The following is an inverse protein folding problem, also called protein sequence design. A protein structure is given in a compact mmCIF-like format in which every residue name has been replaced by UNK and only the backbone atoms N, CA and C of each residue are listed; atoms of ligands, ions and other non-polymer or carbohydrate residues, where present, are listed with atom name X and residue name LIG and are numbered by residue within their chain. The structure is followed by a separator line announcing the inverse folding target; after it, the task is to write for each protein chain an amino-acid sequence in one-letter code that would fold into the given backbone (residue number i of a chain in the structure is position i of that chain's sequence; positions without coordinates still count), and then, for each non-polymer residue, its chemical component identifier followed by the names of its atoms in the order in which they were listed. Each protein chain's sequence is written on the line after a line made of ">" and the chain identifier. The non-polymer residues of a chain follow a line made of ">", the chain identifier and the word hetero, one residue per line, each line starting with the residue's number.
data_IF_370079884300
#
_entry.id   IF_370079884300
#
_cell.length_a   1.000
_cell.length_b   1.000
_cell.length_c   1.000
_cell.angle_alpha   90.00
_cell.angle_beta   90.00
_cell.angle_gamma   90.00
#
_symmetry.space_group_name_H-M   'P 1'
#
loop_
_entity.id
_entity.type
_entity.pdbx_description
1 polymer ?
#
# COMPACT_ATOMS: atom_id res chain seq x y z
N UNK A 1 -13.56 6.60 8.55
CA UNK A 1 -13.69 7.75 7.88
C UNK A 1 -11.91 7.79 8.28
N UNK A 2 -11.44 8.69 7.29
CA UNK A 2 -9.95 8.81 7.70
C UNK A 2 -9.79 10.30 8.09
N UNK A 3 -9.43 10.09 9.92
CA UNK A 3 -9.81 10.50 10.76
C UNK A 3 -8.14 10.69 12.10
N UNK A 4 -7.35 9.44 11.72
CA UNK A 4 -6.67 9.09 12.44
C UNK A 4 -6.53 8.68 13.89
N UNK A 5 -8.32 8.16 14.35
CA UNK A 5 -8.76 7.04 15.55
C UNK A 5 -8.37 5.66 15.23
N UNK A 6 -8.32 5.18 14.17
CA UNK A 6 -8.04 4.10 13.59
C UNK A 6 -9.02 2.99 13.77
N UNK A 7 -10.52 3.54 14.35
CA UNK A 7 -11.27 2.50 14.61
C UNK A 7 -12.16 2.32 14.05
N UNK A 8 -11.73 2.50 12.67
CA UNK A 8 -12.50 1.69 11.26
C UNK A 8 -12.19 0.93 10.96
N UNK A 9 -10.85 0.72 11.32
CA UNK A 9 -9.82 -0.86 11.36
C UNK A 9 -10.30 -1.99 12.09
N UNK A 10 -10.65 -1.62 13.09
CA UNK A 10 -10.79 -2.78 14.50
C UNK A 10 -11.28 -4.25 14.32
N UNK A 11 -12.42 -4.05 12.73
CA UNK A 11 -12.93 -5.25 12.58
C UNK A 11 -12.28 -6.06 10.96
N UNK A 12 -11.26 -5.24 10.66
CA UNK A 12 -10.80 -5.37 9.37
C UNK A 12 -9.80 -6.14 9.32
N UNK A 13 -9.47 -7.55 9.10
CA UNK A 13 -8.32 -8.43 9.39
C UNK A 13 -6.79 -7.87 8.48
N UNK A 14 -5.89 -7.69 9.08
CA UNK A 14 -4.98 -7.22 9.77
C UNK A 14 -3.73 -8.28 8.77
N UNK A 15 -3.15 -8.42 7.90
CA UNK A 15 -1.86 -9.15 7.69
C UNK A 15 -0.66 -8.40 7.89
N UNK A 16 -0.07 -9.30 8.76
CA UNK A 16 1.88 -9.45 9.33
C UNK A 16 2.46 -9.25 8.26
N UNK A 17 3.29 -7.84 8.11
CA UNK A 17 4.40 -7.80 7.87
C UNK A 17 5.59 -8.10 7.95
N UNK A 18 6.50 -9.13 7.55
CA UNK A 18 7.98 -8.90 7.80
C UNK A 18 8.72 -9.68 6.85
N UNK A 19 10.21 -9.79 6.99
CA UNK A 19 11.26 -10.75 6.20
C UNK A 19 10.77 -11.66 7.27
N UNK A 20 11.17 -13.26 6.41
CA UNK A 20 11.05 -14.18 7.26
C UNK A 20 12.57 -14.67 8.25
N UNK A 21 13.31 -14.11 7.48
CA UNK A 21 14.94 -13.87 8.52
C UNK A 21 14.65 -12.64 9.63
N UNK A 22 13.54 -11.44 9.49
CA UNK A 22 13.54 -10.97 10.92
C UNK A 22 12.16 -10.71 11.42
N UNK A 23 12.19 -11.32 12.71
CA UNK A 23 11.60 -11.73 13.98
C UNK A 23 10.97 -10.56 14.85
N UNK A 24 12.05 -9.67 13.95
CA UNK A 24 11.89 -7.90 15.18
C UNK A 24 10.90 -7.01 14.83
N UNK A 25 11.88 -6.45 13.27
CA UNK A 25 10.67 -5.51 12.64
C UNK A 25 9.17 -6.41 12.20
N UNK A 26 8.09 -6.25 12.41
CA UNK A 26 6.59 -6.69 12.41
C UNK A 26 5.98 -5.53 11.87
N UNK A 27 5.01 -5.73 10.80
CA UNK A 27 3.95 -4.25 10.93
C UNK A 27 2.80 -5.25 10.54
N UNK A 28 1.86 -4.51 10.45
CA UNK A 28 0.31 -4.71 10.00
C UNK A 28 -0.06 -3.74 9.06
N UNK A 29 -0.17 -4.44 8.19
CA UNK A 29 -1.13 -3.91 6.99
C UNK A 29 -2.43 -4.33 7.12
N UNK A 30 -3.36 -3.56 6.59
CA UNK A 30 -4.91 -4.10 6.28
C UNK A 30 -5.80 -3.21 4.79
N UNK A 31 -6.27 -3.58 3.93
CA UNK A 31 -6.74 -3.35 2.61
C UNK A 31 -8.24 -3.58 3.37
N UNK A 32 -8.91 -2.60 2.43
CA UNK A 32 -10.82 -2.69 2.33
C UNK A 32 -11.11 -1.68 0.74
N UNK A 33 -12.08 -2.11 0.24
CA UNK A 33 -12.54 -1.19 -0.56
C UNK A 33 -14.21 -1.22 -0.19
N UNK A 34 -14.93 -0.04 -1.20
CA UNK A 34 -16.16 0.54 -1.02
C UNK A 34 -16.40 0.34 -2.78
N UNK A 35 -17.42 0.99 -2.92
CA UNK A 35 -17.83 1.17 -4.63
C UNK A 35 -17.00 2.39 -5.40
N UNK A 36 -16.23 3.27 -4.24
CA UNK A 36 -15.92 4.49 -4.84
C UNK A 36 -14.65 4.25 -4.62
N UNK A 37 -13.65 3.89 -3.61
CA UNK A 37 -12.83 4.11 -2.94
C UNK A 37 -12.06 2.75 -2.52
N UNK A 38 -10.42 2.69 -2.50
CA UNK A 38 -9.72 1.97 -2.08
C UNK A 38 -9.07 2.48 -0.76
N UNK A 39 -9.15 1.49 0.60
CA UNK A 39 -8.70 2.33 1.76
C UNK A 39 -7.22 1.15 2.25
N UNK A 40 -6.08 1.80 3.05
CA UNK A 40 -5.27 1.21 2.98
C UNK A 40 -4.60 1.91 4.18
N UNK A 41 -4.52 0.44 5.47
CA UNK A 41 -3.74 0.54 6.74
C UNK A 41 -2.62 0.29 7.04
N UNK A 42 -1.77 0.91 7.66
CA UNK A 42 -0.72 0.69 8.29
C UNK A 42 0.09 0.61 9.43
N UNK A 43 0.23 -0.05 10.47
CA UNK A 43 0.86 -0.14 11.58
C UNK A 43 2.27 -0.78 11.74
N UNK A 44 3.23 0.60 11.92
CA UNK A 44 4.77 0.27 11.52
C UNK A 44 5.36 -0.62 12.60
N UNK A 45 4.66 -0.56 13.54
CA UNK A 45 5.25 -1.51 14.61
C UNK A 45 4.25 -1.90 15.86
N UNK A 46 3.00 -2.42 15.30
CA UNK A 46 2.06 -2.91 16.66
C UNK A 46 2.31 -4.23 17.90
N UNK A 47 3.75 -4.41 17.89
CA UNK A 47 4.30 -5.35 18.74
C UNK A 47 4.89 -4.44 19.92
N UNK A 48 5.99 -3.96 19.61
CA UNK A 48 7.06 -3.22 20.70
C UNK A 48 7.87 -1.88 20.22
N UNK A 49 7.33 -1.27 19.36
CA UNK A 49 7.73 0.25 19.02
C UNK A 49 9.29 0.35 19.25
N UNK A 50 9.98 -0.48 19.20
CA UNK A 50 11.53 -0.80 18.49
C UNK A 50 11.56 -1.21 17.72
N UNK A 51 12.84 -0.45 16.67
CA UNK A 51 13.08 -0.86 15.33
C UNK A 51 12.30 -0.16 14.35
N UNK A 52 11.84 -0.74 13.12
CA UNK A 52 11.75 0.14 11.77
C UNK A 52 10.17 0.78 12.23
N UNK A 53 10.10 1.99 13.05
CA UNK A 53 8.98 2.41 13.61
C UNK A 53 8.59 3.44 12.99
N UNK A 54 8.97 4.39 11.93
CA UNK A 54 8.60 5.34 10.66
C UNK A 54 8.15 4.99 10.07
N UNK A 55 7.07 5.49 9.28
CA UNK A 55 6.35 5.46 8.39
C UNK A 55 6.93 5.06 7.10
N UNK A 56 7.01 3.68 6.41
CA UNK A 56 7.59 4.02 4.81
C UNK A 56 6.34 4.86 3.86
N UNK A 57 7.07 5.67 3.59
CA UNK A 57 6.41 6.71 2.70
C UNK A 57 6.02 6.32 1.10
N UNK A 58 6.65 5.78 0.68
CA UNK A 58 7.02 4.93 -0.76
C UNK A 58 6.92 3.77 -0.97
N UNK A 59 6.72 3.61 -2.62
CA UNK A 59 6.70 2.06 -3.28
C UNK A 59 5.83 0.96 -2.95
N UNK A 60 4.75 1.22 -2.02
CA UNK A 60 3.16 0.65 -2.48
C UNK A 60 3.01 0.21 -3.44
N UNK A 61 3.30 -1.36 -3.77
CA UNK A 61 2.64 -1.88 -5.45
C UNK A 61 1.52 -2.32 -5.17
N UNK A 62 0.87 -1.21 -6.11
CA UNK A 62 -0.59 -2.37 -6.16
C UNK A 62 -0.98 -2.76 -7.68
N UNK A 63 -1.73 -4.12 -7.62
CA UNK A 63 -2.48 -4.64 -8.85
C UNK A 63 -3.66 -4.22 -8.64
N UNK A 64 -4.38 -4.05 -9.83
CA UNK A 64 -5.84 -3.72 -9.38
C UNK A 64 -6.62 -4.56 -11.31
N UNK A 65 -6.63 -5.92 -11.16
CA UNK A 65 -6.67 -6.33 -12.17
C UNK A 65 -5.81 -6.49 -12.76
N UNK A 66 -5.78 -5.96 -14.52
CA UNK A 66 -4.19 -6.05 -15.41
C UNK A 66 -3.74 -5.15 -14.76
N UNK A 67 -3.95 -3.81 -14.28
CA UNK A 67 -3.50 -2.47 -14.11
C UNK A 67 -2.44 -2.64 -12.98
N UNK A 68 -0.88 -1.86 -12.94
CA UNK A 68 -0.19 -2.03 -11.82
C UNK A 68 0.14 -0.65 -11.59
N UNK A 69 0.15 0.10 -10.23
CA UNK A 69 0.55 1.07 -9.30
C UNK A 69 1.29 0.87 -8.49
N UNK A 70 2.08 2.37 -8.66
CA UNK A 70 3.37 2.68 -7.33
C UNK A 70 2.34 4.17 -6.78
N UNK A 71 2.30 3.78 -5.28
CA UNK A 71 1.92 5.06 -4.42
C UNK A 71 2.79 5.29 -3.81
N UNK A 72 2.97 6.21 -3.86
CA UNK A 72 4.09 7.03 -2.61
C UNK A 72 3.02 8.48 -2.23
N UNK A 73 3.54 8.26 -0.36
CA UNK A 73 2.94 9.84 0.21
C UNK A 73 3.52 10.73 0.33
N UNK A 74 2.93 11.41 0.15
CA UNK A 74 3.23 12.93 -0.19
C UNK A 74 2.45 13.95 0.41
N UNK A 75 3.20 15.44 0.69
CA UNK A 75 2.37 16.16 1.56
C UNK A 75 1.59 16.76 0.38
N UNK A 76 0.22 16.98 1.08
CA UNK A 76 -0.83 17.99 -0.04
C UNK A 76 -0.47 18.78 -0.69
N UNK A 77 1.02 19.57 -0.68
CA UNK A 77 1.95 20.51 -2.08
C UNK A 77 2.41 19.70 -2.52
N UNK A 78 2.15 18.24 -2.38
CA UNK A 78 3.09 17.34 -3.74
C UNK A 78 4.66 17.24 -3.41
N UNK A 79 4.59 17.38 -2.28
CA UNK A 79 6.80 17.32 -1.60
C UNK A 79 6.42 16.19 -1.20
N UNK A 80 7.58 15.54 -0.91
CA UNK A 80 7.99 13.94 -0.32
C UNK A 80 7.41 14.14 1.22
N UNK A 81 6.89 13.15 1.84
CA UNK A 81 5.95 12.84 2.96
C UNK A 81 7.15 12.89 4.36
N UNK A 82 7.56 13.92 5.27
CA UNK A 82 8.83 13.53 5.90
C UNK A 82 7.48 13.37 6.98
N UNK A 83 8.19 12.16 8.37
CA UNK A 83 7.02 11.89 9.22
C UNK A 83 7.58 11.21 10.56
N UNK A 84 9.25 11.41 10.80
CA UNK A 84 10.33 11.01 11.51
C UNK A 84 10.18 12.33 12.48
N UNK A 85 9.77 13.55 12.39
CA UNK A 85 9.86 14.68 13.19
C UNK A 85 8.47 14.79 13.66
N UNK A 86 7.40 13.75 13.68
CA UNK A 86 5.73 13.64 14.78
C UNK A 86 6.52 13.60 15.89
N UNK A 87 5.83 14.89 16.90
CA UNK A 87 5.67 14.09 18.03
C UNK A 87 5.08 13.12 18.92
N UNK A 88 4.72 12.73 19.60
CA UNK A 88 3.88 11.49 20.17
C UNK A 88 2.62 12.01 20.27
N UNK A 89 1.28 11.56 19.50
CA UNK A 89 0.30 12.23 19.67
C UNK A 89 -0.05 13.19 18.64
N UNK A 90 0.99 13.59 17.74
CA UNK A 90 0.55 14.30 16.55
C UNK A 90 0.18 13.73 15.31
N UNK A 91 -0.16 13.90 14.50
CA UNK A 91 -0.60 13.43 13.36
C UNK A 91 -0.08 14.38 12.41
N UNK A 92 -0.19 14.08 11.19
CA UNK A 92 0.39 14.80 9.43
C UNK A 92 -0.96 14.05 8.43
N UNK A 93 -1.34 14.84 7.69
CA UNK A 93 -2.14 14.78 6.91
C UNK A 93 -1.26 14.78 5.52
N UNK A 94 -1.36 13.65 4.49
CA UNK A 94 -0.81 13.15 3.16
C UNK A 94 -1.81 12.55 2.53
N UNK A 95 -1.39 12.83 0.83
CA UNK A 95 -2.29 12.28 -0.18
C UNK A 95 -1.33 11.20 -0.48
N UNK A 96 -1.98 10.71 -1.60
CA UNK A 96 -1.18 9.22 -2.78
C UNK A 96 -0.95 10.08 -3.68
N UNK A 97 0.45 9.75 -4.23
CA UNK A 97 0.90 10.37 -5.40
C UNK A 97 1.23 9.06 -6.42
N UNK A 98 0.34 9.32 -7.40
CA UNK A 98 0.21 7.74 -8.02
C UNK A 98 0.46 7.33 -9.35
N UNK A 99 1.15 6.71 -9.57
CA UNK A 99 2.14 6.31 -10.55
C UNK A 99 1.74 4.64 -11.61
N UNK A 100 1.12 4.57 -12.50
CA UNK A 100 1.09 3.25 -13.21
C UNK A 100 2.26 2.84 -14.23
N UNK A 101 2.07 1.82 -14.19
CA UNK A 101 3.29 1.18 -14.24
C UNK A 101 3.34 0.81 -15.97
N UNK A 102 3.58 1.48 -17.11
CA UNK A 102 3.59 1.92 -18.54
C UNK A 102 3.63 2.91 -18.83
N UNK A 103 3.72 2.90 -20.47
CA UNK A 103 3.46 3.99 -21.21
C UNK A 103 2.36 5.35 -21.32
N UNK A 104 1.72 5.55 -20.89
CA UNK A 104 0.33 6.60 -20.70
C UNK A 104 -0.63 6.13 -19.76
N UNK A 105 0.19 5.76 -18.55
CA UNK A 105 -0.79 5.55 -17.52
C UNK A 105 -0.90 6.94 -16.20
N UNK A 106 -1.64 6.55 -15.54
CA UNK A 106 -2.26 7.64 -14.12
C UNK A 106 -0.45 7.83 -13.94
N UNK A 107 -0.15 9.53 -13.86
CA UNK A 107 1.30 9.48 -13.03
C UNK A 107 0.83 11.19 -12.35
N UNK A 108 0.03 11.18 -11.48
CA UNK A 108 -0.57 12.23 -11.08
C UNK A 108 -0.41 12.01 -9.17
N UNK A 109 -0.13 13.46 -8.73
CA UNK A 109 -0.93 13.54 -6.59
C UNK A 109 -2.64 13.81 -7.38
N UNK A 110 -3.02 12.48 -6.05
CA UNK A 110 -4.18 12.76 -6.07
C UNK A 110 -4.68 13.56 -5.42
N UNK A 111 -5.72 14.71 -5.65
CA UNK A 111 -6.31 15.86 -4.89
C UNK A 111 -7.26 15.49 -4.02
N UNK A 112 -7.93 14.07 -4.49
CA UNK A 112 -9.60 14.02 -3.54
C UNK A 112 -9.03 12.50 -2.78
N UNK A 113 -7.73 11.93 -2.51
CA UNK A 113 -7.00 10.81 -1.77
C UNK A 113 -6.86 11.87 -0.06
N UNK A 114 -7.10 11.00 0.76
CA UNK A 114 -7.20 11.06 1.91
C UNK A 114 -6.41 10.61 2.43
N UNK A 115 -5.23 10.98 3.92
CA UNK A 115 -4.12 10.37 4.22
C UNK A 115 -3.76 10.77 5.57
N UNK A 116 -3.89 9.76 6.87
CA UNK A 116 -3.58 10.68 7.67
C UNK A 116 -2.34 9.58 8.71
N UNK A 117 -1.09 10.07 9.05
CA UNK A 117 -0.48 9.40 9.91
C UNK A 117 -0.67 10.16 11.19
N UNK A 118 -0.16 9.35 12.29
CA UNK A 118 -0.21 9.70 13.48
C UNK A 118 0.70 8.74 14.47
N UNK A 119 1.61 9.66 15.06
CA UNK A 119 2.49 8.81 16.00
C UNK A 119 1.82 8.57 17.39
N UNK A 120 2.05 6.53 17.52
CA UNK A 120 1.34 6.97 19.13
C UNK A 120 2.65 6.22 20.08
N UNK A 121 2.31 6.51 21.25
CA UNK A 121 3.34 6.28 22.24
C UNK A 121 4.59 7.16 21.86
N UNK A 122 5.43 7.48 23.41
CA UNK A 122 6.41 8.44 23.48
C UNK A 122 7.71 7.41 23.97
N UNK A 123 7.28 6.06 24.30
CA UNK A 123 8.11 4.94 24.36
C UNK A 123 8.10 4.33 23.49
N UNK A 124 9.00 3.69 22.66
CA UNK A 124 8.78 2.48 21.81
C UNK A 124 7.30 3.53 21.24
N UNK A 125 7.80 3.85 20.28
CA UNK A 125 6.65 4.72 19.30
C UNK A 125 6.18 3.57 17.95
N UNK A 126 5.13 3.62 17.26
CA UNK A 126 4.54 3.67 16.33
C UNK A 126 4.13 4.34 15.60
N UNK A 127 4.49 4.37 14.32
CA UNK A 127 4.01 5.56 12.96
C UNK A 127 2.09 4.58 12.83
N UNK A 128 1.09 4.91 12.94
CA UNK A 128 0.27 4.20 11.90
C UNK A 128 -0.51 5.34 11.49
N UNK A 129 -0.53 4.94 10.03
CA UNK A 129 -1.65 5.54 8.61
C UNK A 129 -2.18 4.92 8.55
N UNK A 130 -3.58 5.85 7.73
CA UNK A 130 -4.66 5.03 6.97
C UNK A 130 -4.74 5.72 5.64
N UNK A 131 -5.22 5.53 4.52
CA UNK A 131 -5.43 6.31 3.25
C UNK A 131 -6.41 5.70 3.16
N UNK A 132 -7.83 6.86 2.21
CA UNK A 132 -8.76 6.41 1.22
C UNK A 132 -8.25 6.84 -0.30
N UNK A 133 -8.23 6.43 -0.82
CA UNK A 133 -7.82 6.56 -2.69
C UNK A 133 -9.19 6.54 -3.27
N UNK A 134 -10.13 7.51 -3.81
CA UNK A 134 -10.72 7.13 -4.88
C UNK A 134 -10.72 6.67 -6.21
N UNK A 135 -11.13 5.59 -6.50
CA UNK A 135 -11.28 4.69 -7.70
C UNK A 135 -10.88 5.74 -9.09
N UNK A 136 -11.75 6.80 -9.03
CA UNK A 136 -11.30 7.48 -10.28
C UNK A 136 -9.93 8.04 -10.34
N UNK A 137 -9.39 8.15 -9.51
CA UNK A 137 -7.64 8.49 -9.34
C UNK A 137 -6.94 7.23 -10.10
N UNK A 138 -7.51 6.05 -10.35
CA UNK A 138 -6.68 4.83 -10.87
C UNK A 138 -7.04 4.59 -12.29
N UNK A 139 -7.90 5.55 -13.04
CA UNK A 139 -9.13 5.48 -14.17
C UNK A 139 -9.76 3.89 -14.15
N UNK A 140 -10.22 4.07 -12.80
CA UNK A 140 -11.15 2.23 -12.73
C UNK A 140 -12.63 2.67 -12.48
N UNK A 141 -13.24 1.72 -13.42
CA UNK A 141 -14.74 2.21 -13.11
C UNK A 141 -15.54 1.31 -12.20
N UNK A 142 -14.78 0.28 -12.08
CA UNK A 142 -15.50 -0.53 -11.09
C UNK A 142 -14.49 -1.74 -10.45
N UNK A 143 -14.41 -2.09 -9.30
CA UNK A 143 -13.66 -3.35 -9.08
C UNK A 143 -14.17 -4.28 -8.79
N UNK A 144 -15.67 -4.62 -9.55
CA UNK A 144 -15.98 -6.14 -9.73
C UNK A 144 -15.35 -6.98 -10.01
N UNK A 145 -15.24 -8.24 -9.13
CA UNK A 145 -14.55 -9.27 -9.69
C UNK A 145 -12.61 -9.13 -10.16
N UNK A 146 -12.71 -8.11 -9.31
CA UNK A 146 -11.56 -7.76 -9.90
C UNK A 146 -10.26 -8.13 -8.98
N UNK A 147 -9.38 -8.76 -8.94
CA UNK A 147 -8.38 -9.36 -7.83
C UNK A 147 -7.22 -7.67 -7.11
N UNK A 148 -7.63 -7.29 -6.17
CA UNK A 148 -6.85 -6.47 -5.69
C UNK A 148 -5.76 -6.88 -4.89
N UNK A 149 -3.94 -6.66 -5.01
CA UNK A 149 -3.08 -6.78 -4.39
C UNK A 149 -2.37 -5.35 -3.87
N UNK A 150 -1.81 -5.34 -2.60
CA UNK A 150 -0.94 -4.70 -2.23
C UNK A 150 0.22 -5.24 -1.87
N UNK A 151 1.47 -4.95 -1.94
CA UNK A 151 2.72 -5.26 -1.21
C UNK A 151 3.40 -4.15 -0.55
N UNK A 152 4.61 -4.15 0.06
CA UNK A 152 5.57 -3.12 -0.16
C UNK A 152 6.98 -3.65 0.13
N UNK A 153 7.82 -4.38 -0.74
CA UNK A 153 9.24 -4.99 -0.53
C UNK A 153 10.22 -4.23 0.45
N UNK A 154 10.05 -2.88 1.26
CA UNK A 154 10.60 -2.33 1.92
C UNK A 154 10.27 -3.25 3.30
N UNK A 155 8.87 -3.70 3.50
CA UNK A 155 8.36 -3.82 4.80
C UNK A 155 8.17 -5.37 5.32
N UNK A 156 8.65 -5.74 4.19
CA UNK A 156 8.35 -7.60 4.31
C UNK A 156 8.15 -8.06 2.56
N UNK A 157 8.26 -9.83 3.36
CA UNK A 157 7.76 -10.19 1.86
C UNK A 157 5.93 -10.84 1.41
N UNK A 158 5.00 -10.59 2.30
CA UNK A 158 4.05 -10.15 2.33
C UNK A 158 3.12 -9.78 1.34
N UNK A 159 1.88 -10.23 0.56
CA UNK A 159 1.41 -9.78 -0.40
C UNK A 159 0.11 -9.77 0.45
N UNK A 160 -1.13 -8.70 0.53
CA UNK A 160 -2.31 -8.23 0.95
C UNK A 160 -3.27 -8.56 -0.54
N UNK A 161 -4.32 -9.77 -0.39
CA UNK A 161 -5.12 -10.16 -1.42
C UNK A 161 -6.54 -9.62 -0.89
N UNK A 162 -7.41 -8.57 -1.61
CA UNK A 162 -8.52 -9.26 -1.81
C UNK A 162 -9.59 -9.17 -2.90
N UNK A 163 -10.55 -9.41 -3.28
CA UNK A 163 -11.34 -9.18 -4.62
C UNK A 163 -12.58 -8.04 -3.87
N UNK A 164 -12.49 -7.46 -5.07
CA UNK A 164 -13.77 -6.47 -5.17
C UNK A 164 -15.04 -7.02 -5.50
N UNK A 165 -15.75 -6.81 -4.83
CA UNK A 165 -17.70 -8.08 -4.59
C UNK A 165 -18.05 -7.23 -5.52
N UNK A 166 -19.17 -8.05 -6.35
CA UNK A 166 -20.46 -7.69 -6.83
C UNK A 166 -21.07 -7.34 -6.02
N UNK A 167 -21.22 -5.76 -5.74
CA UNK A 167 -22.36 -5.48 -4.93
C UNK A 167 -23.63 -5.71 -3.84
N UNK A 168 -22.78 -5.70 -2.75
CA UNK A 168 -23.37 -5.54 -1.19
C UNK A 168 -22.20 -5.41 -0.13
N UNK A 169 -22.55 -4.79 0.89
CA UNK A 169 -21.55 -4.44 1.74
C UNK A 169 -20.95 -5.64 2.56
N UNK A 170 -19.61 -5.80 2.13
CA UNK A 170 -18.90 -6.60 2.97
C UNK A 170 -17.16 -5.62 3.03
N UNK A 171 -16.88 -6.36 3.97
CA UNK A 171 -15.34 -6.05 4.79
C UNK A 171 -14.83 -7.41 4.10
N UNK A 172 -14.38 -7.62 3.17
CA UNK A 172 -13.63 -8.80 2.18
C UNK A 172 -11.94 -8.57 3.36
N UNK A 173 -11.69 -9.50 4.12
CA UNK A 173 -10.48 -9.49 4.58
C UNK A 173 -8.84 -9.71 4.07
N UNK A 174 -7.86 -9.69 3.71
CA UNK A 174 -6.73 -10.04 3.35
C UNK A 174 -6.65 -11.00 3.89
N UNK A 175 -6.43 -12.30 2.80
CA UNK A 175 -5.69 -13.37 3.61
C UNK A 175 -4.28 -12.67 3.15
N UNK A 176 -3.10 -13.12 3.85
CA UNK A 176 -1.46 -12.74 3.22
C UNK A 176 -1.20 -14.41 2.99
N UNK A 177 -0.42 -13.94 1.87
CA UNK A 177 0.15 -15.17 1.19
C UNK A 177 1.52 -14.80 0.83
N UNK A 178 2.82 -15.58 1.54
CA UNK A 178 3.89 -15.35 1.08
C UNK A 178 4.43 -15.99 -0.03
N UNK A 179 4.83 -14.82 -1.05
CA UNK A 179 5.54 -15.40 -2.40
C UNK A 179 6.90 -15.01 -2.20
N UNK A 180 7.98 -16.12 -2.13
CA UNK A 180 9.34 -15.42 -2.76
C UNK A 180 8.94 -15.37 -4.22
N UNK A 181 9.32 -13.75 -4.67
CA UNK A 181 9.85 -13.23 -5.88
C UNK A 181 10.68 -13.72 -6.78
N UNK A 182 11.05 -14.91 -6.99
CA UNK A 182 12.31 -14.86 -8.02
C UNK A 182 12.23 -13.61 -9.54
N UNK A 183 12.81 -12.48 -9.59
CA UNK A 183 12.91 -11.96 -10.90
C UNK A 183 13.38 -12.77 -11.99
N UNK A 184 12.41 -13.37 -12.55
CA UNK A 184 12.85 -14.22 -13.92
C UNK A 184 12.83 -13.19 -14.91
N UNK A 185 13.03 -12.20 -15.23
CA UNK A 185 13.24 -10.93 -16.31
C UNK A 185 13.24 -11.48 -17.39
N UNK A 186 12.03 -11.71 -18.39
CA UNK A 186 12.59 -12.26 -19.89
C UNK A 186 13.52 -11.50 -20.57
N UNK A 187 14.22 -12.25 -21.33
CA UNK A 187 15.41 -12.01 -22.83
C UNK A 187 14.75 -12.60 -23.81
N UNK A 188 13.52 -12.19 -24.70
CA UNK A 188 13.42 -12.86 -26.13
C UNK A 188 13.72 -11.52 -26.69
N UNK A 189 14.97 -10.91 -27.38
CA UNK A 189 14.71 -12.35 -28.61
C UNK A 189 16.23 -10.98 -29.19
N UNK A 190 17.16 -12.09 -29.65
CA UNK A 190 17.97 -11.91 -31.16
C UNK A 190 18.56 -12.80 -31.46
N UNK A 191 17.18 -13.95 -32.64
CA UNK A 191 17.76 -14.56 -33.15
C UNK A 191 18.26 -14.26 -34.77
N UNK A 192 19.88 -13.82 -34.86
CA UNK A 192 20.32 -13.72 -36.18
C UNK A 192 20.16 -14.83 -36.91
N UNK A 193 19.79 -15.31 -37.89
CA UNK A 193 20.21 -16.15 -38.90
C UNK A 193 21.35 -15.54 -39.76
N UNK A 194 22.18 -16.69 -39.72
CA UNK A 194 23.10 -16.20 -41.18
C UNK A 194 23.39 -17.79 -41.49
N UNK A 195 23.18 -17.89 -42.92
CA UNK A 195 23.82 -19.03 -43.75
C UNK A 195 23.83 -18.75 -44.94
N UNK A 196 25.21 -18.62 -45.55
CA UNK A 196 25.53 -18.66 -46.91
C UNK A 196 27.17 -18.70 -46.73
N UNK A 197 28.02 -19.08 -46.61
CA UNK A 197 28.28 -19.95 -48.26
C UNK A 197 29.48 -20.79 -47.69
#
# INVERSE_FOLDING_TARGET
>A
MIDGSFDDWAQIPKTDISFSWDSYNYKQMALSVDDNALYLYIDMSPKQGNGYNVLQVANYEFTIGSHHYYIDFRTPSGQTLVTSDLATGQSREFKAYIYEAGNNGVNQLSTASQGIVTRLSSQNFTEIAELRIPLSDFKIDSLASQKITVKNTNLGSQELIIMGASSAPYILAGLGLVFATTLLWFKRDNLTFSRAN
#
